data_IF_398181837894
#
_entry.id   IF_398181837894
#
_cell.length_a   1.000
_cell.length_b   1.000
_cell.length_c   1.000
_cell.angle_alpha   90.00
_cell.angle_beta   90.00
_cell.angle_gamma   90.00
#
_symmetry.space_group_name_H-M   'P 1'
#
loop_
_entity.id
_entity.type
_entity.pdbx_description
1 polymer ?
#
# COMPACT_ATOMS: atom_id res chain seq x y z
N UNK A 1 16.53 -13.57 15.10
CA UNK A 1 14.59 -14.44 15.23
C UNK A 1 14.60 -13.83 13.97
N UNK A 2 13.76 -14.88 13.53
CA UNK A 2 13.46 -15.06 11.99
C UNK A 2 12.85 -13.80 11.07
N UNK A 3 13.78 -13.42 10.44
CA UNK A 3 13.20 -13.33 8.81
C UNK A 3 12.27 -14.36 8.73
N UNK A 4 10.87 -14.18 9.20
CA UNK A 4 9.53 -15.23 8.92
C UNK A 4 8.74 -14.75 7.56
N UNK A 5 9.63 -14.38 6.43
CA UNK A 5 8.35 -13.90 5.31
C UNK A 5 7.10 -14.51 4.91
N UNK A 6 6.54 -15.95 6.00
CA UNK A 6 5.40 -16.03 5.88
C UNK A 6 4.27 -15.46 6.63
N UNK A 7 5.47 -14.88 7.87
CA UNK A 7 4.30 -14.01 8.93
C UNK A 7 3.59 -12.40 8.48
N UNK A 8 4.66 -11.75 7.41
CA UNK A 8 4.31 -10.08 7.23
C UNK A 8 3.01 -10.34 6.22
N UNK A 9 3.12 -10.88 5.58
CA UNK A 9 2.28 -11.08 4.50
C UNK A 9 1.04 -11.63 4.80
N UNK A 10 0.90 -12.66 5.26
CA UNK A 10 -0.46 -12.71 6.22
C UNK A 10 -1.33 -12.46 7.50
N UNK A 11 -0.04 -11.08 7.96
CA UNK A 11 -0.71 -10.62 9.19
C UNK A 11 -0.98 -9.26 8.77
N UNK A 12 0.18 -8.71 8.13
CA UNK A 12 -0.29 -6.82 7.46
C UNK A 12 -0.92 -7.01 6.50
N UNK A 13 -1.27 -7.99 5.22
CA UNK A 13 -2.48 -7.44 4.47
C UNK A 13 -3.66 -7.62 4.78
N UNK A 14 -4.46 -7.82 5.76
CA UNK A 14 -5.26 -8.01 6.40
C UNK A 14 -5.78 -6.93 7.17
N UNK A 15 -4.53 -6.35 8.22
CA UNK A 15 -4.88 -5.08 9.07
C UNK A 15 -4.77 -4.05 7.44
N UNK A 16 -4.08 -4.08 6.30
CA UNK A 16 -3.67 -3.02 5.23
C UNK A 16 -5.04 -2.84 4.42
N UNK A 17 -5.96 -3.89 4.22
CA UNK A 17 -6.60 -4.35 3.49
C UNK A 17 -8.17 -3.45 4.41
N UNK A 18 -8.08 -4.21 5.64
CA UNK A 18 -8.94 -3.45 6.70
C UNK A 18 -8.99 -1.88 6.85
N UNK A 19 -8.07 -1.23 6.95
CA UNK A 19 -7.71 -0.02 7.13
C UNK A 19 -7.58 0.81 5.85
N UNK A 20 -8.00 0.39 4.86
CA UNK A 20 -8.43 0.57 3.46
C UNK A 20 -7.52 1.42 2.95
N UNK A 21 -5.72 0.73 3.06
CA UNK A 21 -4.69 1.26 2.74
C UNK A 21 -4.01 0.10 1.33
N UNK A 22 -4.49 -1.00 1.44
CA UNK A 22 -4.60 -1.71 0.13
C UNK A 22 -6.06 -2.08 -0.38
N UNK A 23 -6.34 -2.27 -1.57
CA UNK A 23 -6.72 -2.98 -2.26
C UNK A 23 -6.76 -3.88 -3.09
N UNK A 24 -7.29 -5.17 -3.51
CA UNK A 24 -7.46 -6.23 -4.19
C UNK A 24 -7.97 -6.04 -5.55
N UNK A 25 -7.01 -5.80 -6.80
CA UNK A 25 -7.88 -6.17 -7.66
C UNK A 25 -7.29 -7.24 -9.14
N UNK A 26 -8.05 -6.99 -10.02
CA UNK A 26 -7.84 -8.11 -11.06
C UNK A 26 -6.55 -8.83 -11.06
N UNK A 27 -5.64 -7.35 -10.98
CA UNK A 27 -4.28 -7.33 -11.80
C UNK A 27 -2.88 -7.75 -10.44
N UNK A 28 -3.77 -7.94 -9.00
CA UNK A 28 -2.80 -7.79 -7.85
C UNK A 28 -3.70 -6.56 -7.04
N UNK A 29 -2.66 -6.62 -5.84
CA UNK A 29 -2.95 -5.83 -5.12
C UNK A 29 -2.17 -4.37 -5.05
N UNK A 30 -2.98 -3.00 -5.04
CA UNK A 30 -3.22 -1.72 -5.31
C UNK A 30 -2.87 -0.95 -4.35
N UNK A 31 -1.78 -0.42 -3.88
CA UNK A 31 -1.68 0.60 -2.70
C UNK A 31 -2.87 1.78 -2.81
N UNK A 32 -3.68 2.03 -1.75
CA UNK A 32 -4.39 3.10 -2.21
C UNK A 32 -4.03 5.03 -1.87
N UNK A 33 -5.10 5.86 -2.57
CA UNK A 33 -4.17 7.02 -2.38
C UNK A 33 -4.29 7.67 -0.33
N UNK A 34 -4.56 6.66 -0.10
CA UNK A 34 -4.24 7.18 1.75
C UNK A 34 -2.83 6.30 2.09
N UNK A 35 -2.37 5.03 1.50
CA UNK A 35 -1.20 4.49 1.68
C UNK A 35 -0.06 5.46 0.95
N UNK A 36 -0.27 6.23 -0.33
CA UNK A 36 0.66 6.86 -0.95
C UNK A 36 1.02 8.60 0.10
N UNK A 37 -0.32 9.02 0.57
CA UNK A 37 -0.56 9.87 1.65
C UNK A 37 0.25 9.77 2.68
N UNK A 38 0.61 8.84 2.98
CA UNK A 38 1.31 8.33 4.72
C UNK A 38 2.92 8.18 4.14
N UNK A 39 3.21 7.95 3.29
CA UNK A 39 4.31 7.63 2.03
C UNK A 39 5.24 9.22 1.79
N UNK A 40 5.81 9.39 2.86
CA UNK A 40 6.78 10.58 2.71
C UNK A 40 7.36 10.87 1.68
N UNK A 41 7.51 10.45 0.46
CA UNK A 41 8.22 10.09 -0.62
C UNK A 41 7.75 9.88 -1.91
N UNK A 42 6.87 9.52 -2.02
CA UNK A 42 6.04 8.68 -2.80
C UNK A 42 4.76 8.92 -3.76
N UNK A 43 4.74 10.10 -4.80
CA UNK A 43 4.20 10.27 -5.78
C UNK A 43 2.73 9.20 -5.91
N UNK A 44 1.75 9.02 -5.83
CA UNK A 44 0.77 8.01 -6.34
C UNK A 44 0.91 7.18 -7.65
N UNK A 45 1.06 6.43 -8.61
CA UNK A 45 1.38 6.50 -9.99
C UNK A 45 -0.17 6.95 -10.55
N UNK A 46 -0.36 8.39 -11.08
CA UNK A 46 -1.32 9.18 -11.48
C UNK A 46 -1.45 10.72 -10.88
N UNK A 47 -0.69 11.00 -9.53
CA UNK A 47 -0.63 11.94 -8.42
C UNK A 47 -0.08 13.28 -10.00
N UNK A 48 -0.39 13.82 -10.99
CA UNK A 48 -0.64 14.53 -11.86
C UNK A 48 0.35 15.90 -10.89
N UNK A 49 1.54 15.59 -10.23
CA UNK A 49 1.80 16.84 -10.15
C UNK A 49 1.76 18.08 -10.06
N UNK A 50 1.28 19.38 -9.78
CA UNK A 50 0.92 20.54 -9.59
C UNK A 50 2.20 21.52 -10.23
N UNK A 51 2.36 21.43 -11.53
CA UNK A 51 3.66 21.91 -11.64
C UNK A 51 3.09 23.84 -11.88
N UNK A 52 4.09 24.00 -10.86
CA UNK A 52 4.13 25.21 -10.67
C UNK A 52 5.01 25.68 -11.54
#
# INVERSE_FOLDING_TARGET
>A
VSEDRGTIEDVLEPYLLQQGFLMRTARGRMATAKAWRLWPGSAAPGARLPVR
#
